data_IF_856722741305
#
_entry.id   IF_856722741305
#
_cell.length_a   1.000
_cell.length_b   1.000
_cell.length_c   1.000
_cell.angle_alpha   90.00
_cell.angle_beta   90.00
_cell.angle_gamma   90.00
#
_symmetry.space_group_name_H-M   'P 1'
#
loop_
_entity.id
_entity.type
_entity.pdbx_description
1 polymer ?
#
# COMPACT_ATOMS: atom_id res chain seq x y z
N UNK A 1 -12.02 11.12 17.38
CA UNK A 1 -12.51 10.43 17.06
C UNK A 1 -12.05 9.81 15.32
N UNK A 2 -12.62 10.16 14.78
CA UNK A 2 -12.99 10.12 13.08
C UNK A 2 -11.18 10.06 12.72
N UNK A 3 -10.16 11.58 13.35
CA UNK A 3 -9.05 12.03 12.93
C UNK A 3 -8.18 10.57 13.30
N UNK A 4 -8.36 10.19 14.66
CA UNK A 4 -7.46 8.88 15.28
C UNK A 4 -7.94 7.45 14.87
N UNK A 5 -9.07 7.13 14.09
CA UNK A 5 -9.78 6.06 13.27
C UNK A 5 -9.08 5.99 12.30
N UNK A 6 -8.61 7.23 11.32
CA UNK A 6 -8.58 6.94 10.06
C UNK A 6 -6.44 6.95 10.19
N UNK A 7 -5.82 7.16 10.94
CA UNK A 7 -4.79 7.53 11.75
C UNK A 7 -3.91 6.20 12.11
N UNK A 8 -5.24 5.20 12.74
CA UNK A 8 -4.75 4.12 12.68
C UNK A 8 -4.99 2.91 11.86
N UNK A 9 -6.29 3.10 10.48
CA UNK A 9 -6.34 2.46 9.50
C UNK A 9 -5.38 2.65 8.69
N UNK A 10 -4.35 3.83 8.36
CA UNK A 10 -3.40 3.94 7.14
C UNK A 10 -2.25 3.25 8.48
N UNK A 11 -2.01 3.34 9.57
CA UNK A 11 -1.08 2.47 10.51
C UNK A 11 -0.89 1.53 10.04
N UNK A 12 -1.90 0.37 10.33
CA UNK A 12 -2.30 -0.60 9.63
C UNK A 12 -1.95 -0.93 8.14
N UNK A 13 -2.44 -0.23 7.54
CA UNK A 13 -2.08 -0.48 5.81
C UNK A 13 -0.60 -0.58 5.89
N UNK A 14 0.11 0.27 6.37
CA UNK A 14 1.41 0.24 6.01
C UNK A 14 2.34 -0.59 6.75
N UNK A 15 1.57 -0.96 8.28
CA UNK A 15 2.14 -1.98 8.55
C UNK A 15 2.22 -3.48 7.83
N UNK A 16 1.16 -3.57 7.25
CA UNK A 16 0.56 -5.05 6.53
C UNK A 16 0.91 -5.26 5.37
N UNK A 17 1.81 -3.91 4.55
CA UNK A 17 2.11 -4.02 3.79
C UNK A 17 3.95 -4.39 3.39
N UNK A 18 3.97 -3.76 4.98
CA UNK A 18 5.57 -3.84 5.37
C UNK A 18 5.98 -5.68 5.32
N UNK A 19 4.99 -5.88 6.62
CA UNK A 19 4.95 -7.58 6.58
C UNK A 19 4.73 -8.52 5.42
N UNK A 20 4.25 -8.16 4.35
CA UNK A 20 3.74 -8.66 2.91
C UNK A 20 5.36 -8.73 2.06
N UNK A 21 6.13 -7.63 2.02
CA UNK A 21 7.59 -7.77 1.20
C UNK A 21 8.22 -8.09 2.90
N UNK A 22 8.17 -8.84 3.98
CA UNK A 22 9.11 -9.00 4.96
C UNK A 22 9.11 -10.51 4.27
N UNK A 23 7.67 -11.37 3.48
CA UNK A 23 7.18 -12.45 3.20
C UNK A 23 8.01 -12.65 1.71
N UNK A 24 7.87 -11.66 1.52
CA UNK A 24 8.26 -11.94 -0.33
C UNK A 24 9.74 -11.69 -0.54
N UNK A 25 10.57 -11.66 0.42
CA UNK A 25 11.90 -12.30 0.53
C UNK A 25 12.19 -13.34 0.62
N UNK A 26 11.55 -14.22 1.15
CA UNK A 26 11.24 -15.53 1.24
C UNK A 26 11.49 -16.55 0.03
N UNK A 27 10.53 -15.96 -1.19
CA UNK A 27 10.58 -16.63 -2.64
C UNK A 27 11.95 -16.26 -3.24
N UNK A 28 11.74 -17.22 -4.52
CA UNK A 28 13.03 -16.68 -5.71
C UNK A 28 12.63 -15.58 -6.50
N UNK A 29 13.63 -14.93 -7.00
CA UNK A 29 13.81 -13.73 -7.74
C UNK A 29 12.94 -14.46 -9.00
N UNK A 30 13.18 -15.64 -10.00
CA UNK A 30 11.59 -15.95 -10.83
C UNK A 30 10.77 -15.85 -10.20
N UNK A 31 10.05 -16.60 -8.66
CA UNK A 31 8.79 -16.19 -8.01
C UNK A 31 8.26 -14.97 -8.56
N UNK A 32 8.88 -14.10 -7.99
CA UNK A 32 8.94 -12.63 -7.85
C UNK A 32 8.10 -12.08 -8.99
N UNK A 33 9.22 -12.62 -10.06
CA UNK A 33 8.54 -11.93 -11.97
C UNK A 33 7.48 -13.23 -12.43
N UNK A 34 7.10 -13.85 -11.90
CA UNK A 34 6.16 -15.20 -12.78
C UNK A 34 4.96 -14.39 -13.23
N UNK A 35 4.73 -14.65 -14.56
CA UNK A 35 3.41 -14.01 -15.21
C UNK A 35 2.48 -14.94 -14.98
N UNK A 36 1.69 -14.77 -13.64
CA UNK A 36 0.85 -15.94 -13.08
C UNK A 36 -0.31 -15.44 -12.25
N UNK A 37 -0.32 -13.88 -11.95
CA UNK A 37 -1.57 -13.45 -11.17
C UNK A 37 -2.41 -12.48 -12.10
N UNK A 38 -3.19 -12.97 -11.89
CA UNK A 38 -4.64 -12.05 -12.52
C UNK A 38 -4.67 -10.69 -12.44
N UNK A 39 -5.43 -10.04 -13.30
CA UNK A 39 -5.05 -8.72 -13.99
C UNK A 39 -3.63 -8.40 -13.67
N UNK A 40 -2.69 -8.58 -12.95
CA UNK A 40 -1.23 -7.74 -12.58
C UNK A 40 0.23 -8.67 -13.76
N UNK A 41 -0.45 -9.69 -13.63
CA UNK A 41 0.63 -10.71 -14.16
C UNK A 41 1.91 -11.06 -13.13
N UNK A 42 2.21 -10.47 -11.96
CA UNK A 42 3.57 -10.86 -11.38
C UNK A 42 3.43 -10.34 -9.82
N UNK A 43 3.82 -10.95 -8.96
CA UNK A 43 3.78 -10.50 -7.84
C UNK A 43 4.45 -8.96 -7.65
N UNK A 44 5.55 -8.70 -8.37
CA UNK A 44 6.69 -7.49 -9.03
C UNK A 44 5.59 -6.62 -9.27
N UNK A 45 4.66 -6.88 -10.41
CA UNK A 45 3.77 -5.78 -11.40
C UNK A 45 3.06 -5.12 -9.89
N UNK A 46 1.76 -6.16 -9.13
CA UNK A 46 0.91 -5.84 -7.77
C UNK A 46 1.99 -4.84 -7.18
N UNK A 47 2.98 -5.35 -6.37
CA UNK A 47 3.54 -4.47 -5.40
C UNK A 47 3.92 -3.25 -6.02
N UNK A 48 4.72 -2.49 -7.18
CA UNK A 48 5.07 -1.73 -8.09
C UNK A 48 3.55 -1.10 -8.35
N UNK A 49 2.13 -1.75 -8.94
CA UNK A 49 1.31 -0.99 -9.08
C UNK A 49 0.76 -0.24 -7.56
N UNK A 50 0.69 -1.40 -6.23
CA UNK A 50 0.41 -0.72 -5.30
C UNK A 50 0.68 0.89 -4.51
N UNK A 51 2.29 0.56 -4.30
CA UNK A 51 3.22 1.93 -4.39
C UNK A 51 3.08 2.86 -5.28
N UNK A 52 2.60 2.30 -6.63
CA UNK A 52 2.34 3.81 -7.64
C UNK A 52 1.36 4.33 -7.37
N UNK A 53 -0.13 3.27 -6.38
CA UNK A 53 -1.67 3.83 -6.48
C UNK A 53 -1.10 4.65 -5.53
N UNK A 54 -0.59 4.62 -3.77
CA UNK A 54 -0.57 4.86 -2.89
C UNK A 54 0.01 6.45 -2.96
N UNK A 55 1.19 6.47 -4.02
CA UNK A 55 1.48 7.62 -4.37
C UNK A 55 0.79 8.46 -5.26
N UNK A 56 0.32 8.36 -6.04
CA UNK A 56 -0.36 9.25 -6.97
C UNK A 56 -2.09 9.70 -6.14
N UNK A 57 -2.34 8.89 -5.13
CA UNK A 57 -3.65 9.06 -4.10
C UNK A 57 -3.15 10.18 -3.15
N UNK A 58 -2.01 10.16 -2.50
CA UNK A 58 -1.32 10.78 -1.79
C UNK A 58 -0.85 12.31 -1.85
N UNK A 59 -0.39 12.37 -3.76
CA UNK A 59 -0.54 13.67 -4.46
C UNK A 59 -0.83 14.28 -4.72
N UNK A 60 -2.42 13.78 -5.05
CA UNK A 60 -3.77 14.64 -5.01
C UNK A 60 -4.11 15.31 -3.63
N UNK A 61 -3.99 14.43 -2.28
CA UNK A 61 -3.95 14.80 -1.24
C UNK A 61 -3.58 15.89 -0.74
N UNK A 62 -2.42 15.68 -1.47
CA UNK A 62 -1.75 17.05 -1.14
C UNK A 62 -1.53 18.23 -2.05
N UNK A 63 -2.61 18.09 -2.77
CA UNK A 63 -2.83 19.40 -3.74
C UNK A 63 -1.76 19.50 -5.03
N UNK A 64 -0.81 18.20 -4.66
CA UNK A 64 0.47 18.57 -6.02
C UNK A 64 -0.06 17.96 -7.42
N UNK A 65 0.44 18.25 -8.22
CA UNK A 65 0.75 17.83 -10.13
C UNK A 65 0.79 16.20 -9.79
N UNK A 66 0.03 15.87 -10.41
CA UNK A 66 0.03 14.22 -10.82
C UNK A 66 0.97 13.11 -11.75
N UNK A 67 1.42 12.63 -10.46
CA UNK A 67 3.21 12.36 -10.67
C UNK A 67 3.06 11.23 -11.99
N UNK A 68 2.26 10.34 -12.39
CA UNK A 68 2.45 9.75 -12.84
C UNK A 68 2.35 8.29 -12.69
N UNK A 69 1.91 6.88 -13.42
CA UNK A 69 2.26 5.67 -12.66
C UNK A 69 4.03 5.71 -12.61
N UNK A 70 4.17 4.10 -11.55
CA UNK A 70 5.08 3.63 -11.89
C UNK A 70 5.35 2.61 -12.80
N UNK A 71 6.34 2.40 -13.69
CA UNK A 71 6.20 1.69 -14.57
C UNK A 71 7.24 0.63 -14.15
N UNK A 72 6.50 -1.12 -14.70
CA UNK A 72 6.99 -1.79 -13.56
C UNK A 72 8.29 -2.41 -14.26
N UNK A 73 8.72 -2.06 -15.18
CA UNK A 73 10.20 -2.55 -16.27
C UNK A 73 11.45 -1.78 -15.21
N UNK A 74 11.18 -0.59 -14.40
CA UNK A 74 12.09 0.05 -14.04
C UNK A 74 12.62 -0.73 -12.53
N UNK A 75 11.33 -1.69 -12.24
CA UNK A 75 12.00 -2.51 -10.68
C UNK A 75 12.00 -3.70 -11.11
N UNK A 76 13.41 -4.02 -11.37
CA UNK A 76 14.31 -5.24 -11.78
C UNK A 76 14.21 -5.98 -10.53
N UNK A 77 14.33 -5.29 -9.45
CA UNK A 77 14.86 -6.37 -8.32
C UNK A 77 13.63 -6.33 -6.99
N UNK A 78 13.04 -6.84 -6.45
CA UNK A 78 12.66 -6.73 -4.67
C UNK A 78 13.10 -5.53 -3.82
N UNK A 79 14.20 -5.40 -4.26
CA UNK A 79 15.02 -4.14 -3.43
C UNK A 79 14.53 -3.19 -4.37
N UNK A 80 14.48 -2.70 -5.15
CA UNK A 80 13.94 -1.43 -6.01
C UNK A 80 12.92 -1.16 -5.65
N UNK A 81 12.02 -2.40 -6.27
CA UNK A 81 9.89 -2.34 -6.00
C UNK A 81 9.71 -2.33 -4.25
N UNK A 82 10.76 -2.59 -3.28
CA UNK A 82 10.52 -2.26 -2.00
C UNK A 82 10.86 -0.79 -1.64
N UNK A 83 11.48 0.07 -2.20
CA UNK A 83 12.23 1.00 -2.15
C UNK A 83 11.22 1.89 -2.45
N UNK A 84 10.63 1.59 -3.44
CA UNK A 84 9.71 2.85 -3.94
C UNK A 84 8.53 2.73 -3.07
N UNK A 85 8.24 1.59 -2.60
CA UNK A 85 7.24 1.14 -1.20
C UNK A 85 7.47 2.08 -0.22
N UNK A 86 8.71 1.95 0.23
CA UNK A 86 9.18 2.13 1.37
C UNK A 86 9.24 3.94 1.62
N UNK A 87 9.77 4.63 0.71
CA UNK A 87 9.52 6.16 -0.02
C UNK A 87 7.92 6.54 0.29
N UNK A 88 7.08 5.95 -0.36
CA UNK A 88 6.01 6.04 -0.25
C UNK A 88 4.86 5.83 0.89
N UNK A 89 5.48 4.97 2.15
CA UNK A 89 4.88 4.84 3.03
C UNK A 89 5.48 5.80 4.13
N UNK A 90 6.87 6.53 4.09
CA UNK A 90 7.36 7.48 4.90
C UNK A 90 6.41 8.52 4.85
N UNK A 91 6.52 9.12 3.39
CA UNK A 91 5.29 10.03 2.75
C UNK A 91 3.95 9.91 3.21
N UNK A 92 3.45 8.95 3.05
CA UNK A 92 2.16 8.86 4.03
C UNK A 92 2.15 8.94 5.52
N UNK A 93 2.73 8.27 6.02
CA UNK A 93 3.05 8.56 7.55
C UNK A 93 3.29 10.15 7.92
N UNK A 94 4.08 10.78 7.27
CA UNK A 94 4.32 12.13 7.31
C UNK A 94 3.41 12.42 7.43
N UNK A 95 2.40 12.75 5.73
CA UNK A 95 1.31 13.25 6.02
C UNK A 95 0.15 13.29 6.76
N UNK A 96 -0.12 12.09 7.58
CA UNK A 96 -0.84 11.46 8.37
C UNK A 96 -0.92 12.30 9.90
N UNK A 97 0.61 12.50 10.07
CA UNK A 97 1.08 13.02 11.45
C UNK A 97 0.52 14.54 11.34
N UNK A 98 0.37 14.98 10.43
CA UNK A 98 0.22 16.60 10.14
C UNK A 98 -1.38 17.09 9.92
N UNK A 99 -1.83 15.79 9.82
CA UNK A 99 -3.49 16.25 9.41
C UNK A 99 -4.48 16.06 10.67
N UNK A 100 -5.22 16.82 10.34
CA UNK A 100 -6.12 18.06 11.53
C UNK A 100 -7.15 17.14 10.86
N UNK A 101 -8.35 17.08 11.89
CA UNK A 101 -9.88 16.91 11.59
C UNK A 101 -10.50 17.27 10.38
N UNK A 102 -9.92 19.00 10.44
CA UNK A 102 -11.03 19.54 9.16
C UNK A 102 -10.45 19.10 8.17
N UNK A 103 -9.25 19.14 8.02
CA UNK A 103 -8.41 18.13 6.58
C UNK A 103 -9.19 17.37 6.08
N UNK A 104 -9.62 16.16 7.08
CA UNK A 104 -10.50 15.26 6.47
C UNK A 104 -11.65 15.22 5.76
N UNK A 105 -12.09 16.15 6.10
CA UNK A 105 -13.59 16.82 6.05
C UNK A 105 -13.42 17.87 4.28
N UNK A 106 -12.09 18.09 3.89
CA UNK A 106 -12.19 18.73 2.98
C UNK A 106 -11.70 18.30 1.48
N UNK A 107 -12.30 19.06 -0.05
CA UNK A 107 -11.53 18.44 -0.98
C UNK A 107 -10.83 19.55 -1.53
N UNK A 108 -10.02 19.55 -2.30
CA UNK A 108 -9.06 20.18 -2.86
C UNK A 108 -9.13 20.18 -4.88
N UNK A 109 -8.19 21.20 -4.98
CA UNK A 109 -8.62 21.10 -7.05
C UNK A 109 -8.24 19.67 -7.70
N UNK A 110 -7.68 18.87 -6.72
CA UNK A 110 -7.17 17.55 -7.19
C UNK A 110 -8.08 16.61 -7.16
N UNK A 111 -8.97 16.64 -6.00
CA UNK A 111 -10.09 15.54 -5.89
C UNK A 111 -11.35 16.33 -5.18
N UNK A 112 -12.39 15.75 -5.52
CA UNK A 112 -13.69 16.46 -5.25
C UNK A 112 -13.94 15.44 -4.04
N UNK A 113 -13.61 14.88 -4.07
CA UNK A 113 -14.02 13.69 -2.28
C UNK A 113 -13.32 14.61 -1.48
N UNK A 114 -13.83 14.14 -0.21
CA UNK A 114 -13.29 14.67 1.28
C UNK A 114 -12.14 13.57 1.12
N UNK A 115 -11.08 14.06 1.91
CA UNK A 115 -9.62 13.67 2.24
C UNK A 115 -10.26 12.39 3.00
N UNK A 116 -10.54 11.92 3.76
CA UNK A 116 -11.01 10.72 4.48
C UNK A 116 -11.27 9.34 3.56
N UNK A 117 -11.75 9.53 2.36
CA UNK A 117 -12.81 8.92 1.40
C UNK A 117 -11.39 8.36 0.36
N UNK A 118 -10.71 9.23 0.38
CA UNK A 118 -9.29 8.98 -0.49
C UNK A 118 -8.74 8.27 0.49
N UNK A 119 -8.31 8.54 1.93
CA UNK A 119 -7.09 7.63 2.46
C UNK A 119 -8.25 5.92 2.78
N UNK A 120 -9.48 6.12 2.90
CA UNK A 120 -9.91 4.46 3.28
C UNK A 120 -9.90 4.03 1.51
N UNK A 121 -10.16 4.86 0.56
CA UNK A 121 -9.37 4.08 -1.03
C UNK A 121 -7.80 3.22 -0.58
N UNK A 122 -6.87 4.15 -0.46
CA UNK A 122 -5.84 3.56 -0.37
C UNK A 122 -5.48 2.09 0.62
N UNK A 123 -6.63 2.44 1.83
CA UNK A 123 -6.29 1.45 2.87
C UNK A 123 -7.10 -0.01 1.72
N UNK A 124 -8.53 0.26 1.62
CA UNK A 124 -9.00 -0.76 1.16
C UNK A 124 -8.26 -1.58 -0.50
N UNK A 125 -7.55 -0.44 -1.30
CA UNK A 125 -7.32 -1.00 -2.15
C UNK A 125 -5.75 -2.14 -1.89
N UNK A 126 -5.26 -1.47 -0.68
CA UNK A 126 -4.45 -1.90 -0.39
C UNK A 126 -4.71 -3.66 0.18
N UNK A 127 -5.40 -3.98 0.77
CA UNK A 127 -6.21 -4.77 1.70
C UNK A 127 -6.40 -6.07 0.27
N UNK A 128 -7.05 -5.32 -0.67
CA UNK A 128 -7.30 -6.36 -2.30
C UNK A 128 -5.93 -6.79 -2.20
N UNK A 129 -5.02 -6.06 -2.68
CA UNK A 129 -3.82 -6.63 -2.94
C UNK A 129 -3.09 -7.60 -2.62
N UNK A 130 -2.97 -7.08 -0.84
CA UNK A 130 -2.50 -7.79 -0.30
C UNK A 130 -2.84 -9.56 0.09
N UNK A 131 -4.14 -9.92 0.19
CA UNK A 131 -4.78 -10.74 -0.33
C UNK A 131 -4.46 -11.74 -1.76
N UNK A 132 -4.60 -10.90 -2.74
CA UNK A 132 -3.67 -11.99 -3.95
C UNK A 132 -2.41 -11.74 -3.62
N UNK A 133 -1.46 -11.33 -3.13
CA UNK A 133 -0.06 -11.32 -3.04
C UNK A 133 -0.03 -12.85 -1.75
N UNK A 134 -0.59 -12.20 -0.81
CA UNK A 134 -0.56 -13.63 0.59
C UNK A 134 -1.06 -15.15 -0.09
N UNK A 135 -2.01 -14.90 -0.96
CA UNK A 135 -2.47 -16.32 -2.09
C UNK A 135 -1.43 -16.94 -2.38
N UNK A 136 -0.61 -16.01 -3.57
CA UNK A 136 0.53 -16.50 -4.61
C UNK A 136 1.68 -17.01 -3.45
N UNK A 137 1.95 -16.07 -2.54
CA UNK A 137 3.17 -16.20 -1.59
C UNK A 137 2.96 -18.09 -1.06
N UNK A 138 1.69 -18.48 -0.91
CA UNK A 138 1.59 -19.76 -0.06
C UNK A 138 1.11 -20.30 -1.36
N UNK A 139 0.96 -20.44 -2.57
CA UNK A 139 1.40 -21.42 -3.69
C UNK A 139 2.78 -21.82 -3.41
N UNK A 140 3.71 -20.54 -3.48
CA UNK A 140 5.09 -20.58 -3.71
C UNK A 140 5.52 -21.31 -2.30
N UNK A 141 4.99 -21.77 -1.52
CA UNK A 141 5.36 -22.27 -0.31
C UNK A 141 6.15 -21.64 0.16
N UNK A 142 5.86 -19.96 0.66
CA UNK A 142 6.11 -19.20 1.69
C UNK A 142 5.20 -19.43 3.05
N UNK A 143 5.74 -18.83 3.61
CA UNK A 143 4.58 -18.84 4.78
C UNK A 143 3.31 -17.33 4.80
N UNK A 144 2.53 -17.36 5.65
CA UNK A 144 1.54 -16.34 5.06
C UNK A 144 0.86 -16.00 6.52
N UNK A 145 0.27 -15.29 6.96
CA UNK A 145 0.04 -14.47 7.99
C UNK A 145 -2.18 -13.96 7.89
N UNK A 146 -2.62 -13.85 9.09
CA UNK A 146 -3.68 -13.52 8.81
C UNK A 146 -3.20 -11.51 9.16
N UNK A 147 -4.03 -11.53 7.61
CA UNK A 147 -3.95 -9.57 7.85
C UNK A 147 -5.01 -8.75 8.19
N UNK A 148 -6.39 -9.63 9.16
CA UNK A 148 -7.50 -9.10 9.42
C UNK A 148 -7.02 -7.74 10.27
N UNK A 149 -7.65 -6.76 10.11
CA UNK A 149 -7.29 -5.74 11.23
C UNK A 149 -7.38 -5.83 12.49
N UNK A 150 -8.48 -7.20 13.20
CA UNK A 150 -8.56 -6.89 14.37
C UNK A 150 -7.47 -7.64 15.06
N UNK A 151 -6.98 -8.71 14.06
CA UNK A 151 -5.98 -9.55 14.51
C UNK A 151 -4.52 -8.54 14.48
N UNK A 152 -4.05 -7.86 13.53
CA UNK A 152 -3.07 -6.57 13.49
C UNK A 152 -3.28 -5.57 15.07
N UNK A 153 -4.79 -5.10 15.38
CA UNK A 153 -5.02 -4.49 16.68
C UNK A 153 -4.40 -5.50 17.84
N UNK A 154 -4.83 -6.78 17.58
CA UNK A 154 -4.18 -7.14 19.25
C UNK A 154 -2.63 -7.81 19.33
N UNK A 155 -2.15 -7.44 18.40
CA UNK A 155 -0.49 -7.82 17.83
C UNK A 155 -0.14 -6.54 18.54
N UNK A 156 -0.21 -5.37 18.62
CA UNK A 156 -0.20 -3.96 19.15
C UNK A 156 -0.12 -3.61 20.76
N UNK A 157 -0.93 -4.63 21.28
CA UNK A 157 -0.55 -4.68 22.89
C UNK A 157 0.41 -5.65 23.59
#
# INVERSE_FOLDING_TARGET
MELELIKTFVAYHIDTTRRVWDLIQQITDEQFITDDIYSRGSIRNLMVHLASADRRWLTRLKNLEDVGHLTFEDYQTRAQAREAFDEVAKDLAEYISTLTAADLNTSNDRIKEPGWQILLQIINHGTDHHSTVLQKLTEFGAPSFDQDFIVWLWSRK
#
